data_IF_217863330266
#
_entry.id   IF_217863330266
#
_cell.length_a   1.000
_cell.length_b   1.000
_cell.length_c   1.000
_cell.angle_alpha   90.00
_cell.angle_beta   90.00
_cell.angle_gamma   90.00
#
_symmetry.space_group_name_H-M   'P 1'
#
loop_
_entity.id
_entity.type
_entity.pdbx_description
1 polymer ?
#
# COMPACT_ATOMS: atom_id res chain seq x y z
N UNK A 1 -16.54 18.66 -2.48
CA UNK A 1 -18.28 18.29 -1.81
C UNK A 1 -17.71 17.89 -0.45
N UNK A 2 -18.75 17.76 0.81
CA UNK A 2 -17.82 17.73 1.99
C UNK A 2 -19.20 16.49 2.36
N UNK A 3 -19.28 15.58 2.32
CA UNK A 3 -20.05 14.09 2.63
C UNK A 3 -19.90 13.59 4.21
N UNK A 4 -21.08 13.31 4.27
CA UNK A 4 -20.98 12.16 5.15
C UNK A 4 -21.44 10.87 5.05
N UNK A 5 -20.65 9.77 5.31
CA UNK A 5 -20.72 8.35 4.83
C UNK A 5 -21.08 7.77 6.29
N UNK A 6 -21.90 7.58 6.53
CA UNK A 6 -22.42 7.20 7.81
C UNK A 6 -21.63 8.12 8.87
N UNK A 7 -20.64 8.06 10.52
CA UNK A 7 -19.84 8.40 10.82
C UNK A 7 -18.58 9.22 10.40
N UNK A 8 -18.55 8.52 9.15
CA UNK A 8 -17.38 9.11 8.45
C UNK A 8 -17.21 9.98 7.92
N UNK A 9 -16.45 11.06 8.24
CA UNK A 9 -16.50 12.46 7.09
C UNK A 9 -15.69 12.11 5.93
N UNK A 10 -16.34 12.67 4.83
CA UNK A 10 -15.53 12.12 3.30
C UNK A 10 -15.45 13.47 2.54
N UNK A 11 -14.12 13.80 2.17
CA UNK A 11 -13.97 14.98 1.04
C UNK A 11 -13.74 14.43 -0.35
N UNK A 12 -15.31 14.52 -0.74
CA UNK A 12 -15.06 14.41 -2.07
C UNK A 12 -14.76 15.33 -3.32
N UNK A 13 -13.58 14.94 -4.02
CA UNK A 13 -13.10 16.02 -4.69
C UNK A 13 -13.94 16.20 -6.05
N UNK A 14 -14.68 16.89 -6.68
CA UNK A 14 -15.57 17.05 -8.07
C UNK A 14 -15.40 17.71 -9.08
N UNK A 15 -14.40 19.13 -8.55
CA UNK A 15 -14.01 20.08 -9.11
C UNK A 15 -12.60 19.37 -10.09
N UNK A 16 -12.42 19.79 -11.72
CA UNK A 16 -10.88 19.84 -11.82
C UNK A 16 -9.80 20.70 -11.09
N UNK A 17 -10.28 21.42 -10.79
CA UNK A 17 -9.25 22.77 -10.06
C UNK A 17 -8.87 21.99 -9.14
N UNK A 18 -9.59 21.31 -8.16
CA UNK A 18 -9.48 21.24 -7.07
C UNK A 18 -8.68 19.30 -6.62
N UNK A 19 -9.28 18.83 -8.38
CA UNK A 19 -8.35 17.68 -8.35
C UNK A 19 -6.83 17.81 -8.89
N UNK A 20 -6.59 19.33 -9.53
CA UNK A 20 -4.89 19.78 -10.23
C UNK A 20 -4.40 19.96 -9.09
N UNK A 21 -5.13 20.54 -7.82
CA UNK A 21 -4.41 21.26 -6.54
C UNK A 21 -4.21 19.89 -5.61
N UNK A 22 -4.79 18.52 -6.07
CA UNK A 22 -4.55 17.40 -5.06
C UNK A 22 -3.31 16.34 -5.50
N UNK A 23 -3.50 16.57 -6.86
CA UNK A 23 -3.11 15.64 -7.78
C UNK A 23 -2.00 16.55 -8.91
N UNK A 24 -1.47 17.27 -8.24
CA UNK A 24 -0.86 18.45 -8.82
C UNK A 24 0.75 17.86 -9.87
N UNK A 25 0.61 18.19 -11.26
CA UNK A 25 1.73 17.80 -11.70
C UNK A 25 2.97 18.03 -11.28
N UNK A 26 3.38 19.05 -10.18
CA UNK A 26 4.45 19.40 -9.42
C UNK A 26 4.71 17.97 -8.06
N UNK A 27 3.76 17.02 -7.76
CA UNK A 27 3.70 16.20 -6.71
C UNK A 27 3.84 14.90 -7.90
N UNK A 28 3.33 15.18 -8.65
CA UNK A 28 3.46 13.81 -9.57
C UNK A 28 4.87 13.61 -9.75
N UNK A 29 5.51 14.99 -10.14
CA UNK A 29 6.92 15.39 -10.60
C UNK A 29 8.38 14.62 -9.55
N UNK A 30 7.41 15.05 -7.94
CA UNK A 30 8.58 14.46 -6.95
C UNK A 30 9.27 12.78 -6.79
N UNK A 31 7.53 11.98 -7.71
CA UNK A 31 8.13 11.19 -8.03
C UNK A 31 8.85 10.19 -9.05
N UNK A 32 9.25 10.97 -9.77
CA UNK A 32 9.96 10.98 -11.26
C UNK A 32 11.25 10.06 -11.12
N UNK A 33 12.01 10.87 -10.32
CA UNK A 33 12.93 9.75 -10.24
C UNK A 33 13.47 8.10 -9.85
N UNK A 34 12.14 7.64 -9.00
CA UNK A 34 11.46 6.64 -8.29
C UNK A 34 11.28 6.10 -9.80
N UNK A 35 10.00 6.32 -10.35
CA UNK A 35 9.55 5.72 -11.58
C UNK A 35 10.47 5.25 -12.47
N UNK A 36 11.24 6.82 -12.90
CA UNK A 36 12.45 6.50 -13.95
C UNK A 36 13.34 5.29 -13.85
N UNK A 37 14.10 4.94 -12.38
CA UNK A 37 15.00 4.10 -11.83
C UNK A 37 14.05 2.91 -11.90
N UNK A 38 13.15 2.64 -11.79
CA UNK A 38 12.07 1.29 -11.44
C UNK A 38 11.75 0.82 -13.05
N UNK A 39 11.38 1.77 -13.87
CA UNK A 39 11.47 1.38 -15.32
C UNK A 39 12.46 0.96 -16.06
N UNK A 40 13.59 1.65 -15.18
CA UNK A 40 15.28 1.46 -16.35
C UNK A 40 15.77 -0.34 -15.60
N UNK A 41 14.55 -0.40 -14.20
CA UNK A 41 15.20 -1.68 -13.80
C UNK A 41 14.27 -2.82 -14.38
N UNK A 42 12.91 -2.40 -15.25
CA UNK A 42 12.15 -2.99 -15.63
C UNK A 42 12.84 -3.44 -16.73
N UNK A 43 13.12 -2.36 -17.74
CA UNK A 43 13.78 -2.88 -18.77
C UNK A 43 15.35 -3.53 -19.30
N UNK A 44 15.91 -3.59 -18.42
CA UNK A 44 16.98 -4.57 -17.70
C UNK A 44 16.44 -5.89 -17.12
N UNK A 45 15.42 -6.29 -16.73
CA UNK A 45 15.16 -7.45 -16.22
C UNK A 45 14.58 -8.14 -17.26
N UNK A 46 13.85 -7.97 -18.44
CA UNK A 46 13.35 -7.79 -19.79
C UNK A 46 14.55 -8.38 -20.42
N UNK A 47 15.74 -7.32 -20.98
CA UNK A 47 16.56 -8.01 -21.61
C UNK A 47 17.07 -8.84 -20.80
N UNK A 48 17.91 -9.31 -19.96
CA UNK A 48 18.23 -10.42 -19.61
C UNK A 48 17.65 -11.71 -19.88
N UNK A 49 16.04 -11.69 -19.90
CA UNK A 49 15.69 -13.14 -20.67
C UNK A 49 15.80 -12.94 -21.98
N UNK A 50 16.26 -12.07 -22.83
CA UNK A 50 16.09 -12.89 -24.15
C UNK A 50 16.41 -14.28 -24.68
N UNK A 51 15.21 -14.78 -25.51
CA UNK A 51 15.44 -15.67 -25.95
C UNK A 51 14.89 -16.70 -25.15
N UNK A 52 13.97 -16.55 -23.81
CA UNK A 52 13.25 -17.12 -22.84
C UNK A 52 11.78 -16.81 -23.04
N UNK A 53 11.05 -17.85 -22.56
CA UNK A 53 9.35 -16.58 -22.37
C UNK A 53 9.63 -16.58 -21.13
N UNK A 54 8.68 -15.57 -20.71
CA UNK A 54 8.67 -14.48 -19.51
C UNK A 54 7.26 -14.54 -19.16
N UNK A 55 6.82 -14.49 -18.20
CA UNK A 55 5.34 -14.76 -17.23
C UNK A 55 5.20 -13.04 -17.38
N UNK A 56 4.81 -11.86 -18.37
CA UNK A 56 4.95 -10.62 -18.59
C UNK A 56 3.95 -10.20 -17.22
N UNK A 57 3.25 -10.29 -16.54
CA UNK A 57 2.40 -9.93 -15.48
C UNK A 57 2.62 -10.16 -14.24
N UNK A 58 3.41 -11.33 -13.54
CA UNK A 58 4.24 -11.36 -12.68
C UNK A 58 5.09 -10.08 -12.98
N UNK A 59 5.86 -9.53 -13.55
CA UNK A 59 6.99 -9.02 -13.92
C UNK A 59 6.67 -7.52 -13.42
N UNK A 60 5.48 -7.26 -14.53
CA UNK A 60 4.49 -5.67 -14.55
C UNK A 60 4.28 -5.32 -12.91
N UNK A 61 3.62 -6.51 -12.51
CA UNK A 61 3.15 -6.30 -10.90
C UNK A 61 4.44 -6.04 -9.88
N UNK A 62 5.35 -6.92 -10.48
CA UNK A 62 6.52 -6.56 -9.43
C UNK A 62 7.03 -5.10 -9.31
N UNK A 63 7.06 -4.84 -10.57
CA UNK A 63 7.91 -3.74 -11.29
C UNK A 63 6.46 -2.04 -10.58
N UNK A 64 5.34 -2.44 -10.37
CA UNK A 64 4.27 -1.19 -10.01
C UNK A 64 4.47 -1.40 -8.29
N UNK A 65 4.48 -2.61 -8.03
CA UNK A 65 4.61 -2.81 -6.70
C UNK A 65 5.83 -2.07 -5.92
N UNK A 66 7.00 -2.42 -7.05
CA UNK A 66 8.25 -1.99 -6.04
C UNK A 66 8.14 -0.24 -6.45
N UNK A 67 7.64 0.42 -7.32
CA UNK A 67 7.46 1.75 -7.44
C UNK A 67 6.63 2.09 -6.33
N UNK A 68 5.38 1.58 -5.70
CA UNK A 68 4.51 1.98 -4.55
C UNK A 68 5.15 1.46 -3.24
N UNK A 69 5.77 0.57 -3.24
CA UNK A 69 6.89 0.18 -2.23
C UNK A 69 7.70 1.87 -1.89
N UNK A 70 8.15 2.10 -2.49
CA UNK A 70 9.34 3.03 -2.64
C UNK A 70 9.06 4.39 -2.35
N UNK A 71 7.75 4.61 -2.95
CA UNK A 71 7.25 6.26 -3.15
C UNK A 71 6.79 6.20 -1.31
N UNK A 72 5.76 4.80 -1.29
CA UNK A 72 4.91 4.42 0.73
C UNK A 72 6.17 4.59 1.92
N UNK A 73 7.33 3.69 1.59
CA UNK A 73 7.92 3.33 2.27
C UNK A 73 9.75 3.66 2.28
N UNK A 74 10.11 4.31 1.48
CA UNK A 74 11.06 5.01 0.76
C UNK A 74 12.00 3.63 0.31
N UNK A 75 13.54 3.38 0.91
CA UNK A 75 14.58 2.24 0.82
C UNK A 75 14.02 1.45 0.23
N UNK A 76 14.35 0.28 0.04
CA UNK A 76 13.94 -1.02 -0.52
C UNK A 76 14.42 -1.77 0.93
N UNK A 77 13.60 -2.34 1.63
CA UNK A 77 13.84 -2.97 2.68
C UNK A 77 13.66 -4.73 2.25
N UNK A 78 13.45 -5.38 3.82
CA UNK A 78 12.84 -7.23 3.70
C UNK A 78 11.52 -7.16 3.82
N UNK A 79 11.13 -6.35 4.79
CA UNK A 79 9.60 -5.84 5.25
C UNK A 79 8.46 -5.92 3.87
N UNK A 80 9.28 -4.74 3.08
CA UNK A 80 9.12 -4.18 1.81
C UNK A 80 8.81 -5.29 0.80
N UNK A 81 9.50 -5.97 0.95
CA UNK A 81 9.36 -7.10 -0.31
C UNK A 81 8.59 -8.05 0.28
N UNK A 82 8.08 -8.88 1.51
CA UNK A 82 7.67 -9.56 1.95
C UNK A 82 6.41 -9.15 1.63
N UNK A 83 5.84 -7.66 1.98
CA UNK A 83 4.61 -6.85 2.03
C UNK A 83 3.94 -7.24 0.60
N UNK A 84 5.00 -6.72 -0.41
CA UNK A 84 4.52 -6.75 -1.98
C UNK A 84 4.15 -8.23 -2.26
N UNK A 85 4.64 -9.61 -1.57
CA UNK A 85 4.19 -11.05 -1.86
C UNK A 85 2.90 -11.23 -1.38
N UNK A 86 2.77 -10.38 0.32
CA UNK A 86 1.43 -11.14 1.04
C UNK A 86 0.28 -9.97 0.18
N UNK A 87 1.06 -9.44 -0.32
CA UNK A 87 -0.33 -8.33 -1.03
C UNK A 87 -0.83 -9.37 -2.35
N UNK A 88 -0.01 -9.52 -2.88
CA UNK A 88 0.15 -10.48 -4.38
C UNK A 88 -0.92 -11.62 -4.03
N UNK A 89 -0.83 -12.10 -2.58
CA UNK A 89 -1.82 -13.49 -1.98
C UNK A 89 -3.02 -12.78 -1.83
N UNK A 90 -3.36 -11.08 -1.14
CA UNK A 90 -4.47 -10.28 -0.85
C UNK A 90 -5.12 -10.22 -1.70
N UNK A 91 -4.95 -10.08 -3.01
CA UNK A 91 -5.15 -9.54 -4.32
C UNK A 91 -6.15 -10.97 -4.79
N UNK A 92 -5.59 -11.90 -5.02
CA UNK A 92 -5.95 -13.52 -5.17
C UNK A 92 -6.86 -13.52 -4.44
N UNK A 93 -7.12 -13.60 -3.24
CA UNK A 93 -8.00 -13.51 -2.25
C UNK A 93 -9.43 -12.70 -2.46
N UNK A 94 -8.98 -11.70 -2.74
CA UNK A 94 -9.89 -10.30 -3.40
C UNK A 94 -10.65 -10.47 -4.28
N UNK A 95 -10.40 -11.08 -5.30
CA UNK A 95 -10.42 -10.93 -6.53
C UNK A 95 -10.96 -12.16 -6.71
N UNK A 96 -11.05 -13.51 -5.55
CA UNK A 96 -11.36 -14.78 -5.57
C UNK A 96 -12.85 -15.22 -5.73
N UNK A 97 -13.56 -16.30 -6.20
CA UNK A 97 -14.55 -16.72 -6.23
C UNK A 97 -14.91 -17.51 -5.25
N UNK A 98 -16.13 -17.25 -4.23
CA UNK A 98 -15.88 -18.14 -3.21
C UNK A 98 -17.57 -18.75 -3.07
N UNK A 99 -17.74 -20.00 -3.45
CA UNK A 99 -19.31 -20.65 -3.35
C UNK A 99 -20.12 -20.07 -2.37
N UNK A 100 -19.54 -19.76 -1.16
CA UNK A 100 -20.45 -19.46 -0.13
C UNK A 100 -20.94 -17.73 -0.30
N UNK A 101 -20.35 -16.98 -0.93
CA UNK A 101 -20.35 -15.45 -1.15
C UNK A 101 -22.22 -15.85 -2.48
N UNK A 102 -21.81 -16.86 -3.04
CA UNK A 102 -23.23 -16.72 -3.85
C UNK A 102 -24.62 -17.71 -2.96
N UNK A 103 -24.13 -18.17 -1.92
CA UNK A 103 -25.22 -18.94 -0.80
C UNK A 103 -24.79 -18.63 0.07
N UNK A 104 -25.34 -16.84 0.84
CA UNK A 104 -24.94 -17.09 2.00
C UNK A 104 -25.73 -17.27 3.36
N UNK A 105 -26.68 -17.92 2.52
CA UNK A 105 -27.90 -18.78 3.87
C UNK A 105 -27.52 -20.23 4.16
N UNK A 106 -26.48 -20.78 3.39
CA UNK A 106 -26.16 -21.93 3.78
C UNK A 106 -24.42 -21.75 4.32
N UNK A 107 -24.57 -21.29 5.76
CA UNK A 107 -23.50 -21.47 6.92
C UNK A 107 -22.24 -23.05 6.50
N UNK A 108 -22.59 -23.80 6.12
CA UNK A 108 -21.78 -24.99 6.13
C UNK A 108 -21.15 -24.63 5.18
N UNK A 109 -21.27 -24.03 3.84
CA UNK A 109 -20.70 -23.46 2.60
C UNK A 109 -19.45 -22.95 3.24
N UNK A 110 -19.97 -21.76 4.27
CA UNK A 110 -19.08 -20.40 4.89
C UNK A 110 -18.00 -21.18 6.07
N UNK A 111 -18.13 -22.36 7.06
CA UNK A 111 -17.37 -23.20 7.36
C UNK A 111 -16.71 -23.86 6.56
N UNK A 112 -16.97 -24.81 5.51
CA UNK A 112 -15.84 -25.54 5.00
C UNK A 112 -15.08 -25.17 3.76
N UNK A 113 -15.20 -23.59 3.39
CA UNK A 113 -14.53 -22.55 2.17
C UNK A 113 -13.47 -22.57 3.02
N UNK A 114 -13.08 -22.60 4.44
CA UNK A 114 -11.72 -22.14 4.85
C UNK A 114 -11.33 -20.70 4.41
N UNK A 115 -11.95 -19.95 3.93
CA UNK A 115 -11.60 -18.77 3.22
C UNK A 115 -11.40 -17.92 5.00
N UNK A 116 -12.40 -17.92 5.71
CA UNK A 116 -11.94 -16.68 7.08
C UNK A 116 -11.25 -17.29 7.21
N UNK A 117 -10.42 -18.35 7.70
CA UNK A 117 -9.16 -18.71 8.18
C UNK A 117 -7.48 -18.18 7.46
N UNK A 118 -8.06 -18.48 5.91
CA UNK A 118 -7.25 -17.86 5.23
C UNK A 118 -6.89 -16.53 5.58
N UNK A 119 -8.36 -15.68 5.43
CA UNK A 119 -8.20 -14.05 5.96
C UNK A 119 -7.69 -13.67 6.58
N UNK A 120 -8.33 -14.49 8.29
CA UNK A 120 -7.54 -14.23 9.29
C UNK A 120 -6.01 -14.50 9.50
N UNK A 121 -5.15 -15.53 8.55
CA UNK A 121 -3.74 -15.78 8.68
C UNK A 121 -3.36 -14.64 8.16
N UNK A 122 -4.14 -14.03 6.89
CA UNK A 122 -3.35 -13.03 6.02
C UNK A 122 -3.44 -11.53 6.70
N UNK A 123 -4.40 -11.44 7.19
CA UNK A 123 -4.42 -10.48 7.95
C UNK A 123 -3.55 -10.01 8.97
N UNK A 124 -2.90 -11.25 9.79
CA UNK A 124 -1.76 -11.13 11.20
C UNK A 124 -0.42 -11.08 10.30
N UNK A 125 -0.36 -11.83 9.23
CA UNK A 125 0.78 -11.14 8.62
C UNK A 125 1.19 -9.84 7.99
N UNK A 126 -0.03 -9.10 7.47
CA UNK A 126 0.32 -7.97 7.08
C UNK A 126 0.50 -6.97 8.19
N UNK A 127 -0.17 -7.11 9.15
CA UNK A 127 -0.15 -6.34 10.36
C UNK A 127 1.02 -6.96 10.91
N UNK A 128 1.49 -7.81 11.00
CA UNK A 128 3.20 -7.94 11.71
C UNK A 128 3.96 -6.61 11.07
N UNK A 129 3.87 -7.27 9.45
CA UNK A 129 4.93 -6.71 8.61
C UNK A 129 4.68 -4.80 8.59
N UNK A 130 3.75 -4.45 8.72
CA UNK A 130 3.30 -2.90 8.74
C UNK A 130 3.68 -2.76 9.76
N UNK A 131 3.72 -3.50 11.34
CA UNK A 131 3.74 -2.52 12.57
C UNK A 131 5.30 -3.02 12.35
N UNK A 132 6.13 -3.91 12.00
CA UNK A 132 7.94 -3.95 11.75
C UNK A 132 7.56 -2.22 11.17
N UNK A 133 7.57 -1.95 9.67
CA UNK A 133 7.60 -0.56 9.18
C UNK A 133 7.26 0.39 9.82
N UNK A 134 6.37 0.70 10.77
CA UNK A 134 5.63 1.44 11.22
C UNK A 134 6.94 1.77 12.49
N UNK A 135 7.48 0.96 13.19
CA UNK A 135 8.16 1.08 14.20
C UNK A 135 9.38 1.64 13.74
N UNK A 136 10.20 0.77 12.59
CA UNK A 136 11.29 1.11 11.71
C UNK A 136 11.42 2.94 11.45
N UNK A 137 10.30 3.20 10.72
CA UNK A 137 10.30 4.56 10.58
C UNK A 137 10.27 6.10 12.23
N UNK A 138 9.85 5.03 12.92
CA UNK A 138 9.94 5.36 14.02
C UNK A 138 10.95 5.76 14.61
N UNK A 139 11.77 4.84 14.56
CA UNK A 139 13.26 4.56 15.16
C UNK A 139 14.59 5.86 14.25
N UNK A 140 13.98 5.28 12.74
CA UNK A 140 15.03 5.91 12.28
C UNK A 140 14.37 7.70 12.19
N UNK A 141 13.00 8.12 12.77
CA UNK A 141 13.32 9.44 13.35
C UNK A 141 13.58 9.89 14.18
N UNK A 142 14.27 9.25 15.16
CA UNK A 142 15.22 9.45 16.26
C UNK A 142 16.20 9.68 15.82
N UNK A 143 16.77 9.28 15.12
CA UNK A 143 18.47 9.37 14.59
C UNK A 143 18.23 10.44 13.80
N UNK A 144 17.43 10.84 13.03
CA UNK A 144 17.61 12.22 11.81
C UNK A 144 17.52 13.11 12.77
N UNK A 145 17.35 13.53 13.87
CA UNK A 145 17.39 15.02 14.28
C UNK A 145 18.78 14.88 14.45
N UNK A 146 19.45 13.82 14.57
CA UNK A 146 21.44 14.53 14.02
C UNK A 146 22.08 14.65 12.67
N UNK A 147 20.71 14.62 11.98
CA UNK A 147 21.38 15.75 10.44
C UNK A 147 21.77 14.67 9.11
N UNK A 148 20.95 13.68 8.76
CA UNK A 148 20.88 13.18 7.51
C UNK A 148 19.27 13.22 6.70
N UNK A 149 19.55 14.12 6.13
CA UNK A 149 18.11 14.00 5.23
C UNK A 149 17.72 13.09 4.12
N UNK A 150 17.19 12.12 4.62
CA UNK A 150 16.35 11.48 3.29
C UNK A 150 15.06 12.06 3.44
N UNK A 151 14.83 11.73 2.28
CA UNK A 151 13.04 12.67 1.92
C UNK A 151 12.32 11.77 2.23
N UNK A 152 11.23 12.75 3.08
CA UNK A 152 10.41 12.02 3.46
C UNK A 152 9.31 11.24 2.47
N UNK A 153 9.01 10.31 3.16
CA UNK A 153 8.02 9.14 2.44
C UNK A 153 6.87 8.96 3.18
N UNK A 154 5.57 8.32 2.79
CA UNK A 154 4.64 8.25 3.39
C UNK A 154 4.12 7.77 4.99
N UNK A 155 4.87 7.12 5.20
CA UNK A 155 4.62 6.73 6.76
C UNK A 155 5.21 7.19 7.71
N UNK A 156 6.57 8.39 6.91
CA UNK A 156 7.20 9.69 7.73
C UNK A 156 5.66 10.83 7.52
N UNK A 157 4.74 11.20 6.79
CA UNK A 157 4.07 11.89 6.71
C UNK A 157 2.80 11.35 7.85
N UNK A 158 2.36 10.53 7.41
CA UNK A 158 1.35 9.71 8.31
C UNK A 158 1.50 9.47 9.62
N UNK A 159 2.76 9.48 10.52
CA UNK A 159 3.57 9.18 11.91
C UNK A 159 3.50 10.64 12.01
N UNK A 160 4.18 12.18 11.14
CA UNK A 160 3.50 13.40 11.71
C UNK A 160 2.02 13.80 12.10
N UNK A 161 1.53 13.40 10.80
CA UNK A 161 -0.44 13.50 10.95
C UNK A 161 -0.45 13.07 12.40
N UNK A 162 -0.55 11.78 12.48
CA UNK A 162 -0.97 11.09 13.97
C UNK A 162 -0.05 11.92 15.29
N UNK A 163 1.15 12.89 15.23
CA UNK A 163 1.29 13.31 16.34
C UNK A 163 0.92 14.82 16.61
N UNK A 164 0.48 15.45 15.19
CA UNK A 164 0.13 16.95 15.09
C UNK A 164 -0.91 17.37 16.11
N UNK A 165 -1.83 16.58 16.38
CA UNK A 165 -2.92 17.10 17.35
C UNK A 165 -4.32 17.51 16.42
N UNK A 166 -3.70 18.18 15.32
CA UNK A 166 -4.83 18.51 14.69
C UNK A 166 -6.44 18.11 13.84
N UNK A 167 -6.27 16.59 14.06
CA UNK A 167 -7.48 15.38 14.21
C UNK A 167 -8.55 15.60 14.88
N UNK A 168 -9.60 15.52 13.93
CA UNK A 168 -10.69 15.36 15.08
C UNK A 168 -10.71 14.33 15.93
N UNK A 169 -10.14 12.82 15.48
CA UNK A 169 -9.88 11.98 16.38
C UNK A 169 -8.39 11.79 16.54
N UNK A 170 -8.01 10.98 17.74
CA UNK A 170 -6.79 10.39 17.19
C UNK A 170 -6.77 9.60 16.76
N UNK A 171 -5.73 9.30 15.75
CA UNK A 171 -5.07 8.76 15.01
C UNK A 171 -4.29 7.68 15.48
N UNK A 172 -4.76 6.19 15.57
CA UNK A 172 -4.24 4.79 15.96
C UNK A 172 -2.86 4.38 15.20
N UNK A 173 -2.11 3.62 15.34
CA UNK A 173 -1.47 2.27 14.44
C UNK A 173 -1.95 1.87 12.99
N UNK A 174 -3.07 0.75 13.99
CA UNK A 174 -4.51 0.81 13.08
C UNK A 174 -4.60 1.97 12.10
N UNK A 175 -4.86 3.28 12.26
CA UNK A 175 -5.41 3.62 10.93
C UNK A 175 -3.94 4.33 10.57
N UNK A 176 -3.21 4.09 10.46
CA UNK A 176 -2.11 4.02 9.70
C UNK A 176 -1.78 2.84 8.72
N UNK A 177 -1.59 1.99 9.67
CA UNK A 177 -1.60 0.26 8.60
C UNK A 177 -2.77 0.11 7.87
N UNK A 178 -3.79 0.95 8.02
CA UNK A 178 -5.21 0.76 7.32
C UNK A 178 -4.89 1.58 6.14
N UNK A 179 -4.44 3.01 5.60
CA UNK A 179 -4.08 3.77 4.79
C UNK A 179 -3.20 3.44 4.10
N UNK A 180 -2.35 2.74 4.62
CA UNK A 180 -1.24 2.14 3.63
C UNK A 180 -1.91 1.34 2.81
N UNK A 181 -2.75 -0.31 3.74
CA UNK A 181 -3.07 -1.59 3.31
C UNK A 181 -4.03 -1.04 2.12
N UNK A 182 -5.11 0.18 2.24
CA UNK A 182 -6.24 0.30 1.47
C UNK A 182 -5.13 1.12 0.17
N UNK A 183 -4.33 1.49 0.04
CA UNK A 183 -3.70 2.73 -0.72
C UNK A 183 -3.10 1.62 -1.49
N UNK A 184 -2.59 0.41 -1.37
CA UNK A 184 -1.66 -0.57 -2.25
C UNK A 184 -2.34 -1.20 -2.88
N UNK A 185 -3.40 -2.00 -2.34
CA UNK A 185 -4.60 -2.50 -3.22
C UNK A 185 -5.34 -1.68 -3.93
N UNK A 186 -5.33 -0.35 -4.27
CA UNK A 186 -5.82 0.26 -4.76
C UNK A 186 -5.12 0.77 -5.92
N UNK A 187 -3.96 1.18 -5.95
CA UNK A 187 -2.71 1.32 -7.05
C UNK A 187 -2.29 -0.09 -7.70
N UNK A 188 -2.19 -1.21 -7.21
CA UNK A 188 -2.33 -2.66 -7.55
C UNK A 188 -3.73 -3.03 -8.49
N UNK A 189 -4.56 -2.60 -8.64
CA UNK A 189 -5.83 -2.74 -9.30
C UNK A 189 -5.75 -1.78 -10.07
#
# INVERSE_FOLDING_TARGET
MHLRLGEVSTIVVSSPETAEQALSSKRVETFRGIREEEAMNFVRDISLNTGSAINLSKRIFSHTSGVTARAAFGKKSRDQEEFIEVMDEALKLFGGFSVADMYPSVKLLQVMSGMRRKLEKLHKRVDQILENIVNEHRQRKMERESGRGEAEDLVDVLLRVQKGGDLEFPWTDDNIKAVILVSFLFISL
#
